data_IF_942412660951
#
_entry.id   IF_942412660951
#
_cell.length_a   1.000
_cell.length_b   1.000
_cell.length_c   1.000
_cell.angle_alpha   90.00
_cell.angle_beta   90.00
_cell.angle_gamma   90.00
#
_symmetry.space_group_name_H-M   'P 1'
#
loop_
_entity.id
_entity.type
_entity.pdbx_description
1 polymer ?
#
# COMPACT_ATOMS: atom_id res chain seq x y z
N UNK A 1 -67.78 -18.43 1.28
CA UNK A 1 -67.40 -17.51 2.30
C UNK A 1 -65.97 -17.85 2.11
N UNK A 2 -65.12 -16.98 2.06
CA UNK A 2 -65.05 -15.53 2.00
C UNK A 2 -63.57 -15.90 3.30
N UNK A 3 -62.40 -15.99 3.03
CA UNK A 3 -61.50 -14.59 2.44
C UNK A 3 -60.28 -15.14 2.57
N UNK A 4 -59.41 -14.54 1.03
CA UNK A 4 -58.63 -13.70 1.15
C UNK A 4 -56.89 -14.01 1.38
N UNK A 5 -56.01 -14.54 0.81
CA UNK A 5 -55.27 -13.88 -0.35
C UNK A 5 -54.55 -12.68 0.25
N UNK A 6 -53.24 -13.07 0.12
CA UNK A 6 -51.64 -11.96 -0.71
C UNK A 6 -50.89 -12.82 -0.38
N UNK A 7 -49.81 -13.56 -1.07
CA UNK A 7 -48.59 -13.17 -2.32
C UNK A 7 -47.72 -12.33 -1.28
N UNK A 8 -46.47 -12.79 -1.29
CA UNK A 8 -45.66 -13.36 -2.52
C UNK A 8 -44.21 -13.05 -2.34
N UNK A 9 -43.42 -13.85 -2.72
CA UNK A 9 -41.95 -13.30 -2.44
C UNK A 9 -40.94 -13.72 -1.58
N UNK A 10 -40.23 -14.79 -0.75
CA UNK A 10 -39.05 -14.92 -0.41
C UNK A 10 -37.79 -15.93 -1.25
N UNK A 11 -38.82 -17.43 -1.61
CA UNK A 11 -38.80 -18.23 -2.46
C UNK A 11 -37.26 -18.23 -3.12
N UNK A 12 -37.04 -17.13 -3.82
CA UNK A 12 -35.96 -17.18 -4.97
C UNK A 12 -35.01 -16.46 -5.01
N UNK A 13 -34.01 -16.23 -3.87
CA UNK A 13 -32.76 -15.71 -3.62
C UNK A 13 -31.94 -17.39 -3.17
N UNK A 14 -32.71 -18.47 -2.95
CA UNK A 14 -31.42 -19.64 -2.93
C UNK A 14 -31.43 -20.61 -3.91
N UNK A 15 -32.17 -20.09 -5.30
CA UNK A 15 -31.48 -20.46 -6.55
C UNK A 15 -30.92 -20.43 -7.54
N UNK A 16 -29.89 -19.05 -6.98
CA UNK A 16 -29.07 -17.77 -8.11
C UNK A 16 -27.68 -18.94 -7.54
N UNK A 17 -27.31 -19.77 -6.88
CA UNK A 17 -26.06 -20.31 -6.50
C UNK A 17 -25.96 -21.76 -7.43
N UNK A 18 -26.40 -21.58 -8.32
CA UNK A 18 -26.16 -22.00 -9.88
C UNK A 18 -25.23 -21.15 -10.17
N UNK A 19 -23.97 -21.31 -9.89
CA UNK A 19 -22.45 -21.11 -10.60
C UNK A 19 -22.10 -22.47 -11.14
N UNK A 20 -22.21 -22.19 -12.92
CA UNK A 20 -21.35 -22.81 -13.55
C UNK A 20 -20.83 -24.07 -13.13
N UNK A 21 -21.40 -25.78 -13.23
CA UNK A 21 -20.73 -26.85 -12.82
C UNK A 21 -20.76 -27.75 -14.39
N UNK A 22 -19.87 -26.94 -15.14
CA UNK A 22 -20.30 -27.41 -16.70
C UNK A 22 -18.31 -28.23 -17.29
N UNK A 23 -17.77 -27.26 -16.30
CA UNK A 23 -16.39 -27.46 -16.48
C UNK A 23 -15.87 -29.28 -16.88
N UNK A 24 -16.23 -29.97 -15.08
CA UNK A 24 -15.33 -30.95 -15.45
C UNK A 24 -16.01 -32.04 -15.99
N UNK A 25 -17.19 -32.30 -16.56
CA UNK A 25 -17.38 -33.10 -17.79
C UNK A 25 -17.02 -32.68 -19.33
N UNK A 26 -16.49 -31.14 -19.76
CA UNK A 26 -15.91 -30.80 -20.65
C UNK A 26 -14.21 -31.18 -20.39
N UNK A 27 -13.81 -31.25 -19.64
CA UNK A 27 -12.69 -31.20 -18.79
C UNK A 27 -12.19 -33.22 -19.06
N UNK A 28 -13.36 -33.92 -18.50
CA UNK A 28 -13.00 -35.21 -18.67
C UNK A 28 -13.33 -35.63 -20.51
N UNK A 29 -14.00 -34.63 -21.24
CA UNK A 29 -14.10 -35.41 -22.66
C UNK A 29 -13.15 -34.67 -23.55
N UNK A 30 -12.51 -33.77 -23.11
CA UNK A 30 -11.23 -33.40 -23.75
C UNK A 30 -9.77 -34.05 -23.36
N UNK A 31 -9.63 -34.69 -22.02
CA UNK A 31 -8.28 -35.42 -21.89
C UNK A 31 -8.75 -36.70 -22.50
N UNK A 32 -10.07 -37.45 -22.68
CA UNK A 32 -9.80 -38.29 -23.71
C UNK A 32 -10.12 -38.18 -25.35
N UNK A 33 -10.37 -36.81 -25.49
CA UNK A 33 -10.17 -36.80 -26.97
C UNK A 33 -8.54 -35.89 -27.07
N UNK A 34 -7.68 -35.58 -26.23
CA UNK A 34 -6.48 -35.28 -26.28
C UNK A 34 -5.47 -36.56 -26.17
N UNK A 35 -5.63 -37.50 -26.84
CA UNK A 35 -4.31 -38.77 -27.05
C UNK A 35 -3.08 -38.28 -27.65
N UNK A 36 -3.43 -36.58 -28.40
CA UNK A 36 -2.49 -36.23 -29.51
C UNK A 36 -2.26 -34.91 -28.92
N UNK A 37 -0.90 -34.19 -29.49
CA UNK A 37 -0.50 -32.92 -28.54
C UNK A 37 -1.46 -31.93 -28.77
N UNK A 38 -1.67 -31.52 -27.98
CA UNK A 38 -2.27 -30.01 -27.80
C UNK A 38 -1.72 -28.90 -26.95
N UNK A 39 -1.24 -27.93 -27.53
CA UNK A 39 -0.43 -26.67 -26.88
C UNK A 39 -1.53 -25.90 -26.43
N UNK A 40 -1.87 -25.21 -25.52
CA UNK A 40 -2.82 -24.29 -25.00
C UNK A 40 -1.76 -23.29 -24.20
N UNK A 41 -2.30 -22.04 -24.79
CA UNK A 41 -1.05 -21.21 -24.02
C UNK A 41 -1.77 -20.92 -22.24
N UNK A 42 -3.03 -21.14 -22.13
CA UNK A 42 -3.36 -21.35 -20.79
C UNK A 42 -4.23 -22.80 -20.40
N UNK A 43 -4.41 -23.04 -19.01
CA UNK A 43 -5.29 -24.17 -18.66
C UNK A 43 -5.64 -23.76 -16.93
N UNK A 44 -6.77 -23.92 -17.13
CA UNK A 44 -7.45 -23.82 -15.45
C UNK A 44 -7.76 -24.65 -14.62
N UNK A 45 -7.92 -24.90 -13.46
CA UNK A 45 -8.43 -26.19 -13.08
C UNK A 45 -9.26 -26.05 -11.94
N UNK A 46 -10.25 -26.77 -11.48
CA UNK A 46 -10.85 -25.92 -10.25
C UNK A 46 -11.26 -27.18 -9.60
N UNK A 47 -11.01 -26.99 -8.00
CA UNK A 47 -11.68 -28.13 -7.27
C UNK A 47 -11.30 -29.21 -6.97
N UNK A 48 -10.26 -29.68 -8.09
CA UNK A 48 -10.08 -31.26 -8.46
C UNK A 48 -9.48 -31.81 -7.46
N UNK A 49 -9.79 -32.61 -6.43
CA UNK A 49 -9.46 -33.39 -5.40
C UNK A 49 -8.59 -34.52 -5.84
N UNK A 50 -8.94 -34.85 -7.19
CA UNK A 50 -8.07 -35.80 -7.85
C UNK A 50 -7.10 -35.83 -9.14
N UNK A 51 -6.58 -34.50 -8.88
CA UNK A 51 -5.16 -33.61 -9.66
C UNK A 51 -4.44 -34.52 -10.56
N UNK A 52 -4.20 -35.30 -9.37
CA UNK A 52 -3.17 -36.95 -9.35
C UNK A 52 -3.79 -37.84 -10.04
N UNK A 53 -5.15 -38.29 -10.36
CA UNK A 53 -5.22 -39.07 -11.22
C UNK A 53 -5.99 -38.72 -12.77
N UNK A 54 -5.30 -37.19 -12.80
CA UNK A 54 -4.75 -37.16 -14.47
C UNK A 54 -3.68 -37.41 -14.61
N UNK A 55 -3.29 -38.59 -14.83
CA UNK A 55 -2.08 -39.05 -15.94
C UNK A 55 -2.18 -38.11 -16.93
N UNK A 56 -0.91 -37.56 -17.27
CA UNK A 56 -0.13 -36.63 -18.53
C UNK A 56 -0.70 -35.25 -17.90
N UNK A 57 -0.97 -34.75 -17.13
CA UNK A 57 -0.85 -33.23 -16.30
C UNK A 57 0.87 -33.07 -16.80
N UNK A 58 1.67 -33.57 -16.53
CA UNK A 58 3.26 -32.97 -16.81
C UNK A 58 3.67 -33.50 -18.15
N UNK A 59 2.74 -33.77 -19.01
CA UNK A 59 2.49 -33.63 -20.69
C UNK A 59 2.06 -32.65 -21.37
N UNK A 60 1.27 -32.12 -20.73
CA UNK A 60 0.46 -30.78 -20.89
C UNK A 60 2.36 -29.34 -21.63
N UNK A 61 2.00 -29.31 -22.83
CA UNK A 61 2.66 -28.24 -23.49
C UNK A 61 2.25 -26.67 -22.96
N UNK A 62 1.71 -26.51 -22.17
CA UNK A 62 1.32 -24.98 -21.11
C UNK A 62 2.15 -24.21 -21.21
N UNK A 63 2.13 -22.59 -21.04
CA UNK A 63 2.99 -21.62 -20.47
C UNK A 63 1.89 -21.43 -19.23
N UNK A 64 0.37 -21.02 -19.08
CA UNK A 64 0.35 -20.35 -18.26
C UNK A 64 -0.93 -21.75 -17.31
N UNK A 65 -0.77 -21.70 -16.25
CA UNK A 65 -1.70 -22.94 -15.28
C UNK A 65 -2.18 -22.23 -14.02
N UNK A 66 -3.37 -22.09 -14.04
CA UNK A 66 -4.27 -22.20 -12.83
C UNK A 66 -4.37 -22.84 -12.02
N UNK A 67 -4.32 -23.22 -10.99
CA UNK A 67 -4.84 -24.21 -10.28
C UNK A 67 -5.80 -23.91 -8.95
N UNK A 68 -6.85 -23.70 -8.48
CA UNK A 68 -8.03 -23.64 -7.35
C UNK A 68 -8.32 -24.73 -7.15
N UNK A 69 -8.14 -24.93 -5.74
CA UNK A 69 -9.15 -25.85 -4.39
C UNK A 69 -8.47 -27.32 -4.86
N UNK A 70 -7.42 -27.39 -5.12
CA UNK A 70 -6.60 -28.56 -5.50
C UNK A 70 -5.93 -28.96 -4.40
N UNK A 71 -6.13 -29.55 -3.31
CA UNK A 71 -6.07 -30.13 -2.27
C UNK A 71 -4.60 -31.30 -2.38
N UNK A 72 -4.52 -31.81 -2.89
CA UNK A 72 -3.81 -32.99 -3.33
C UNK A 72 -2.51 -32.51 -3.87
N UNK A 73 -1.86 -31.06 -4.00
CA UNK A 73 -1.04 -31.05 -5.09
C UNK A 73 0.23 -31.51 -4.73
N UNK A 74 1.16 -31.55 -5.56
CA UNK A 74 2.37 -31.98 -5.21
C UNK A 74 2.96 -30.95 -6.80
N UNK A 75 3.99 -30.67 -6.77
CA UNK A 75 4.60 -29.97 -7.76
C UNK A 75 5.43 -30.44 -8.97
N UNK A 76 6.15 -31.82 -8.18
CA UNK A 76 7.09 -33.06 -8.89
C UNK A 76 6.61 -33.36 -10.00
N UNK A 77 4.96 -33.43 -10.77
CA UNK A 77 3.79 -33.54 -11.18
C UNK A 77 3.51 -32.47 -12.29
N UNK A 78 4.28 -31.35 -11.61
CA UNK A 78 3.70 -30.16 -12.73
C UNK A 78 4.54 -29.86 -13.47
N UNK A 79 4.46 -29.94 -15.22
CA UNK A 79 5.12 -29.16 -16.03
C UNK A 79 6.10 -28.05 -15.99
N UNK A 80 7.73 -28.28 -16.40
CA UNK A 80 8.48 -27.00 -15.86
C UNK A 80 8.57 -26.23 -16.54
N UNK A 81 7.79 -26.58 -17.79
CA UNK A 81 8.05 -25.29 -18.87
C UNK A 81 6.67 -24.03 -18.41
N UNK A 82 6.34 -24.08 -17.08
CA UNK A 82 5.45 -23.07 -17.14
C UNK A 82 6.36 -21.83 -16.93
N UNK A 83 5.64 -21.15 -16.96
CA UNK A 83 5.92 -19.31 -16.99
C UNK A 83 5.29 -18.78 -16.37
N UNK A 84 3.64 -18.91 -16.13
CA UNK A 84 2.91 -17.85 -14.95
C UNK A 84 1.76 -19.00 -14.53
N UNK A 85 2.39 -19.42 -13.36
CA UNK A 85 1.73 -20.65 -12.00
C UNK A 85 0.57 -19.72 -10.89
N UNK A 86 -0.35 -20.08 -11.19
CA UNK A 86 -1.51 -19.81 -10.04
C UNK A 86 -1.49 -20.71 -9.22
N UNK A 87 -1.84 -20.83 -8.14
CA UNK A 87 -2.19 -22.13 -7.28
C UNK A 87 -2.68 -21.34 -6.37
N UNK A 88 -4.46 -20.99 -6.12
CA UNK A 88 -4.67 -20.13 -5.17
C UNK A 88 -5.81 -21.55 -4.21
N UNK A 89 -6.15 -21.29 -2.87
CA UNK A 89 -7.18 -22.09 -2.41
C UNK A 89 -7.09 -23.46 -2.20
N UNK A 90 -6.09 -24.01 -2.22
CA UNK A 90 -5.22 -25.30 -2.53
C UNK A 90 -4.60 -26.25 -1.24
N UNK A 91 -4.85 -25.36 0.09
CA UNK A 91 -4.56 -25.15 1.30
C UNK A 91 -3.10 -25.59 1.54
N UNK A 92 -1.97 -25.81 0.42
CA UNK A 92 -0.87 -25.80 0.31
C UNK A 92 -0.24 -25.65 1.86
N UNK A 93 0.70 -27.01 2.24
CA UNK A 93 1.50 -26.73 3.37
C UNK A 93 3.23 -26.79 2.96
N UNK A 94 3.73 -26.93 1.45
CA UNK A 94 4.80 -26.81 1.11
C UNK A 94 4.37 -26.75 -0.04
N UNK A 95 5.47 -26.26 -1.20
CA UNK A 95 6.08 -26.14 -2.64
C UNK A 95 7.05 -26.80 -3.14
N UNK A 96 7.77 -28.03 -2.40
CA UNK A 96 8.64 -28.58 -2.64
C UNK A 96 8.11 -29.08 -4.05
N UNK A 97 9.32 -28.90 -4.94
CA UNK A 97 9.21 -29.38 -6.18
C UNK A 97 8.93 -28.22 -6.93
N UNK A 98 8.60 -27.06 -6.44
CA UNK A 98 8.65 -25.84 -7.23
C UNK A 98 9.99 -25.56 -8.02
N UNK A 99 11.20 -25.62 -6.93
CA UNK A 99 12.42 -24.74 -7.50
C UNK A 99 12.84 -25.65 -8.82
N UNK A 100 12.18 -26.48 -9.48
CA UNK A 100 12.51 -26.28 -10.62
C UNK A 100 12.12 -26.26 -12.05
N UNK A 101 11.03 -25.65 -11.24
CA UNK A 101 10.22 -24.86 -12.76
C UNK A 101 10.30 -23.60 -12.82
N UNK A 102 12.31 -23.29 -13.23
CA UNK A 102 13.36 -22.35 -13.49
C UNK A 102 12.49 -21.19 -14.60
N UNK A 103 11.72 -22.05 -14.93
CA UNK A 103 11.20 -20.95 -16.43
C UNK A 103 10.31 -19.69 -15.89
N UNK A 104 9.83 -19.89 -14.68
CA UNK A 104 8.23 -19.17 -13.85
C UNK A 104 9.11 -17.27 -14.02
N UNK A 105 7.86 -16.82 -14.20
CA UNK A 105 8.57 -15.09 -14.22
C UNK A 105 6.87 -14.58 -13.33
N UNK A 106 5.50 -15.36 -13.56
CA UNK A 106 4.81 -14.52 -12.20
C UNK A 106 4.25 -16.33 -11.57
N UNK A 107 4.15 -15.90 -10.40
CA UNK A 107 3.63 -16.86 -9.21
C UNK A 107 3.40 -16.16 -7.98
N UNK A 108 1.76 -16.78 -8.38
CA UNK A 108 0.70 -16.57 -7.32
C UNK A 108 0.66 -18.11 -6.53
N UNK A 109 0.27 -18.16 -5.07
CA UNK A 109 0.93 -18.71 -4.17
C UNK A 109 -0.44 -18.62 -3.19
N UNK A 110 -1.55 -17.11 -3.17
CA UNK A 110 -2.40 -16.79 -2.65
C UNK A 110 -3.32 -17.83 -1.51
N UNK A 111 -3.55 -17.15 -0.57
CA UNK A 111 -4.65 -18.14 0.03
C UNK A 111 -4.07 -19.69 0.37
N UNK A 112 -2.86 -20.14 1.10
CA UNK A 112 -2.28 -21.09 1.16
C UNK A 112 -2.18 -21.23 3.02
N UNK A 113 -1.62 -22.50 3.20
CA UNK A 113 -0.79 -22.35 4.64
C UNK A 113 0.48 -22.11 4.64
N UNK A 114 1.40 -21.83 3.39
CA UNK A 114 2.63 -21.89 3.88
C UNK A 114 3.02 -21.16 4.92
N UNK A 115 3.88 -22.02 5.19
CA UNK A 115 4.93 -21.32 6.48
C UNK A 115 6.04 -21.02 5.90
N UNK A 116 6.74 -22.19 5.29
CA UNK A 116 8.25 -22.48 4.80
C UNK A 116 8.09 -22.25 3.15
N UNK A 117 8.71 -21.11 2.32
CA UNK A 117 9.30 -20.80 1.29
C UNK A 117 10.55 -21.23 0.44
N UNK A 118 11.74 -22.00 1.82
CA UNK A 118 12.81 -22.18 0.87
C UNK A 118 12.90 -22.47 -0.40
N UNK A 119 11.98 -23.08 -0.95
CA UNK A 119 12.33 -23.78 -2.59
C UNK A 119 12.25 -22.38 -3.54
N UNK A 120 11.95 -20.71 -3.14
CA UNK A 120 11.40 -20.33 -4.02
C UNK A 120 13.02 -19.56 -4.84
N UNK A 121 14.11 -19.81 -3.28
CA UNK A 121 15.06 -19.59 -3.69
C UNK A 121 15.87 -19.48 -4.89
N UNK A 122 15.81 -20.45 -5.68
CA UNK A 122 15.88 -20.49 -7.09
C UNK A 122 15.11 -20.05 -7.56
N UNK A 123 14.46 -19.42 -8.32
CA UNK A 123 13.52 -18.93 -9.06
C UNK A 123 14.13 -17.52 -9.05
N UNK A 124 15.27 -17.29 -9.80
CA UNK A 124 15.65 -15.97 -9.74
C UNK A 124 15.33 -15.52 -10.71
N UNK A 125 14.70 -15.64 -11.83
CA UNK A 125 14.21 -15.13 -12.87
C UNK A 125 12.37 -14.41 -12.64
N UNK A 126 11.94 -14.63 -11.66
CA UNK A 126 10.54 -14.68 -11.29
C UNK A 126 10.64 -12.76 -11.21
N UNK A 127 9.55 -12.29 -11.89
CA UNK A 127 9.48 -10.69 -11.85
C UNK A 127 8.22 -10.41 -10.83
N UNK A 128 6.88 -11.47 -10.93
CA UNK A 128 6.02 -10.94 -10.15
C UNK A 128 5.74 -12.39 -9.14
N UNK A 129 5.71 -12.07 -8.02
CA UNK A 129 5.30 -13.10 -6.89
C UNK A 129 4.13 -12.60 -6.02
N UNK A 130 2.98 -13.15 -5.58
CA UNK A 130 2.06 -12.77 -4.69
C UNK A 130 1.89 -14.68 -3.85
N UNK A 131 1.86 -14.28 -2.70
CA UNK A 131 1.77 -15.14 -1.52
C UNK A 131 0.94 -14.43 -0.09
N UNK A 132 0.33 -13.63 -0.88
CA UNK A 132 -0.67 -13.17 0.41
C UNK A 132 -1.47 -14.59 0.71
N UNK A 133 -2.24 -14.08 2.18
CA UNK A 133 -2.98 -15.21 2.59
C UNK A 133 -2.13 -16.50 3.69
N UNK A 134 -1.29 -16.54 3.48
CA UNK A 134 -0.23 -17.34 3.98
C UNK A 134 -0.15 -17.31 5.94
N UNK A 135 0.88 -18.08 6.10
CA UNK A 135 1.44 -18.36 7.20
C UNK A 135 3.18 -17.58 7.43
N UNK A 136 3.63 -17.15 6.59
CA UNK A 136 5.12 -16.88 6.78
C UNK A 136 5.66 -15.86 7.89
N UNK A 137 6.27 -16.12 8.39
CA UNK A 137 7.08 -15.11 9.41
C UNK A 137 8.68 -14.68 8.72
N UNK A 138 9.07 -15.95 7.85
CA UNK A 138 10.59 -15.86 7.65
C UNK A 138 10.41 -16.14 5.95
N UNK A 139 11.19 -14.77 5.49
CA UNK A 139 10.92 -14.18 4.38
C UNK A 139 12.41 -14.40 3.19
N UNK A 140 13.52 -15.06 4.19
CA UNK A 140 14.40 -14.81 3.83
C UNK A 140 14.97 -15.31 2.58
N UNK A 141 14.29 -16.70 2.03
CA UNK A 141 14.57 -17.13 0.34
C UNK A 141 14.20 -15.92 -0.44
N UNK A 142 13.49 -15.31 -0.35
CA UNK A 142 12.83 -13.83 -1.29
C UNK A 142 14.03 -13.09 -1.64
N UNK A 143 15.29 -13.10 -0.35
CA UNK A 143 16.39 -12.43 -0.83
C UNK A 143 17.07 -12.38 -2.34
N UNK A 144 17.05 -13.69 -2.79
CA UNK A 144 17.84 -13.70 -4.14
C UNK A 144 16.73 -13.31 -5.39
N UNK A 145 15.49 -13.15 -5.18
CA UNK A 145 14.69 -12.85 -6.27
C UNK A 145 14.69 -11.90 -6.52
N UNK A 146 16.28 -11.07 -6.99
CA UNK A 146 16.72 -9.79 -7.28
C UNK A 146 16.51 -9.43 -8.60
N UNK A 147 14.94 -9.68 -9.53
CA UNK A 147 14.59 -9.72 -10.44
C UNK A 147 12.52 -8.94 -10.44
N UNK A 148 12.72 -9.09 -9.23
CA UNK A 148 11.41 -8.81 -9.12
C UNK A 148 10.71 -7.00 -9.05
N UNK A 149 9.71 -7.25 -9.36
CA UNK A 149 9.19 -5.78 -10.15
C UNK A 149 8.06 -5.56 -8.84
N UNK A 150 6.98 -6.58 -8.54
CA UNK A 150 5.62 -6.61 -7.60
C UNK A 150 6.01 -7.67 -6.80
N UNK A 151 5.49 -7.36 -5.87
CA UNK A 151 5.38 -8.47 -4.49
C UNK A 151 4.61 -8.58 -3.63
N UNK A 152 3.70 -9.26 -3.17
CA UNK A 152 2.49 -9.05 -2.28
C UNK A 152 2.65 -10.08 -1.16
N UNK A 153 3.06 -10.01 -0.13
CA UNK A 153 2.98 -10.64 0.82
C UNK A 153 2.25 -10.30 2.17
N UNK A 154 0.38 -9.55 1.86
CA UNK A 154 -0.41 -9.06 2.70
C UNK A 154 -0.80 -10.06 3.31
N UNK A 155 -1.47 -9.59 4.64
CA UNK A 155 -2.15 -10.91 5.45
C UNK A 155 -1.16 -12.71 5.71
N UNK A 156 0.28 -11.91 6.30
CA UNK A 156 0.92 -12.91 7.09
C UNK A 156 1.25 -12.60 8.13
N UNK A 157 2.67 -12.88 8.98
CA UNK A 157 3.29 -13.10 10.34
C UNK A 157 4.68 -12.21 9.93
N UNK A 158 4.64 -11.70 9.44
CA UNK A 158 6.26 -11.26 9.12
C UNK A 158 6.07 -9.66 9.90
N UNK A 159 7.81 -10.12 10.65
CA UNK A 159 7.96 -9.18 11.02
C UNK A 159 8.99 -8.49 10.65
N UNK A 160 10.29 -8.91 10.10
CA UNK A 160 11.48 -9.03 9.85
C UNK A 160 11.41 -8.55 8.17
N UNK A 161 11.92 -7.34 7.81
CA UNK A 161 11.80 -7.17 6.29
C UNK A 161 13.43 -6.99 6.03
N UNK A 162 14.44 -7.35 6.57
CA UNK A 162 15.70 -7.44 6.05
C UNK A 162 16.14 -8.19 4.66
N UNK A 163 15.35 -8.91 4.54
CA UNK A 163 15.42 -10.11 3.14
C UNK A 163 15.12 -9.32 1.79
N UNK A 164 14.07 -7.98 1.69
CA UNK A 164 13.48 -7.26 1.04
C UNK A 164 14.48 -6.15 0.62
N UNK A 165 15.91 -5.42 1.22
CA UNK A 165 16.58 -4.73 1.17
C UNK A 165 17.64 -5.14 -0.42
N UNK A 166 17.44 -6.18 -0.85
CA UNK A 166 18.19 -6.81 -1.89
C UNK A 166 17.13 -5.79 -3.48
N UNK A 167 15.94 -6.15 -2.88
CA UNK A 167 14.44 -6.30 -4.27
C UNK A 167 14.66 -5.06 -4.84
N UNK A 168 15.58 -4.56 -5.19
CA UNK A 168 15.89 -3.01 -5.54
C UNK A 168 15.18 -2.64 -6.94
N UNK A 169 14.74 -3.56 -7.73
CA UNK A 169 13.71 -3.66 -8.72
C UNK A 169 12.25 -3.28 -8.52
N UNK A 170 11.81 -3.65 -7.48
CA UNK A 170 10.38 -3.39 -7.19
C UNK A 170 9.46 -1.75 -7.68
N UNK A 171 8.98 -2.32 -7.87
CA UNK A 171 7.91 -0.83 -8.40
C UNK A 171 6.29 -0.86 -7.62
N UNK A 172 6.17 -1.90 -7.05
CA UNK A 172 4.81 -2.58 -6.33
C UNK A 172 5.41 -3.37 -5.01
N UNK A 173 4.83 -2.91 -3.62
CA UNK A 173 5.17 -3.88 -2.94
C UNK A 173 4.19 -3.68 -1.41
N UNK A 174 3.69 -4.94 -1.58
CA UNK A 174 2.25 -4.88 -0.25
C UNK A 174 2.79 -5.70 0.66
N UNK A 175 2.68 -5.55 1.66
CA UNK A 175 3.26 -5.49 3.14
C UNK A 175 2.13 -5.56 4.07
N UNK A 176 0.94 -5.14 3.36
CA UNK A 176 -0.50 -4.61 4.72
C UNK A 176 -1.12 -6.00 5.46
N UNK A 177 -1.25 -5.65 6.72
CA UNK A 177 -1.72 -6.70 7.60
C UNK A 177 -0.49 -7.84 8.12
N UNK A 178 0.23 -7.53 8.26
CA UNK A 178 1.90 -7.91 9.06
C UNK A 178 1.91 -7.81 10.69
N UNK A 179 3.07 -7.83 11.11
CA UNK A 179 3.38 -7.31 12.51
C UNK A 179 4.82 -6.73 12.46
N UNK A 180 4.78 -5.79 11.43
CA UNK A 180 6.30 -4.90 11.14
C UNK A 180 6.07 -3.85 11.73
N UNK A 181 7.30 -3.55 12.54
CA UNK A 181 7.55 -1.95 13.53
C UNK A 181 8.54 -0.72 12.63
N UNK A 182 9.46 -1.53 11.71
CA UNK A 182 10.76 -0.82 11.30
C UNK A 182 10.40 -1.09 9.58
N UNK A 183 10.88 -0.07 8.75
CA UNK A 183 10.84 0.00 7.40
C UNK A 183 12.24 0.50 7.03
N UNK A 184 13.16 0.42 7.92
CA UNK A 184 14.44 0.81 7.74
C UNK A 184 15.42 0.50 6.43
N UNK A 185 15.08 -1.14 6.14
CA UNK A 185 15.27 -1.67 5.04
C UNK A 185 15.02 -1.62 3.99
N UNK A 186 13.48 -0.42 3.67
CA UNK A 186 13.27 0.01 2.55
C UNK A 186 13.92 1.06 2.21
N UNK A 187 15.04 1.67 2.73
CA UNK A 187 15.51 2.51 1.69
C UNK A 187 16.39 2.53 0.93
N UNK A 188 16.04 1.51 0.30
CA UNK A 188 17.21 0.87 -0.83
C UNK A 188 15.95 1.06 -2.40
N UNK A 189 14.71 0.91 -2.13
CA UNK A 189 13.74 0.61 -2.72
C UNK A 189 13.05 1.70 -3.91
N UNK A 190 14.51 2.76 -4.33
CA UNK A 190 14.12 3.90 -4.52
C UNK A 190 13.49 4.12 -6.41
N UNK A 191 13.37 2.75 -6.64
CA UNK A 191 12.47 2.84 -7.82
C UNK A 191 10.99 2.38 -7.39
N UNK A 192 10.57 2.16 -6.11
CA UNK A 192 9.39 1.53 -5.63
C UNK A 192 8.23 2.65 -6.03
N UNK A 193 7.32 2.72 -6.57
CA UNK A 193 6.14 3.67 -6.63
C UNK A 193 4.90 3.27 -6.14
N UNK A 194 4.64 1.63 -5.21
CA UNK A 194 3.22 1.48 -4.94
C UNK A 194 3.72 0.94 -3.17
N UNK A 195 3.72 1.48 -2.35
CA UNK A 195 3.67 0.77 -1.24
C UNK A 195 2.21 0.53 -0.34
N UNK A 196 2.41 -1.07 0.29
CA UNK A 196 1.09 -0.56 1.06
C UNK A 196 1.52 -1.25 2.58
N UNK A 197 1.52 -0.70 3.48
CA UNK A 197 1.68 -0.93 4.57
C UNK A 197 0.73 -0.80 6.00
N UNK A 198 -0.74 -0.65 5.07
CA UNK A 198 -1.93 -0.82 5.78
C UNK A 198 -1.94 -2.29 6.99
N UNK A 199 -2.15 -1.96 8.27
CA UNK A 199 -2.68 -2.88 9.58
C UNK A 199 -1.42 -3.19 10.22
N UNK A 200 -0.20 -2.91 10.52
CA UNK A 200 0.92 -3.09 11.23
C UNK A 200 1.15 -1.97 12.48
N UNK A 201 2.48 -1.92 13.26
CA UNK A 201 2.55 -1.79 14.18
C UNK A 201 4.10 -0.71 14.21
N UNK A 202 4.11 -0.05 12.75
CA UNK A 202 4.79 1.10 12.30
C UNK A 202 4.37 2.04 13.30
N UNK A 203 5.75 2.98 13.66
CA UNK A 203 5.88 3.93 14.49
C UNK A 203 7.06 5.36 13.48
N UNK A 204 8.13 4.26 13.18
CA UNK A 204 9.26 5.54 12.48
C UNK A 204 8.70 5.00 11.12
N UNK A 205 8.62 5.89 10.20
CA UNK A 205 8.67 5.89 8.89
C UNK A 205 10.43 6.59 7.91
N UNK A 206 11.43 6.95 8.88
CA UNK A 206 12.35 7.46 8.14
C UNK A 206 13.17 6.79 7.10
N UNK A 207 13.00 5.61 7.16
CA UNK A 207 13.36 4.54 5.91
C UNK A 207 12.75 4.75 5.20
N UNK A 208 11.71 5.44 4.39
CA UNK A 208 10.92 5.76 3.22
C UNK A 208 11.09 7.54 2.94
N UNK A 209 12.32 7.76 3.31
CA UNK A 209 12.77 9.42 2.66
C UNK A 209 13.27 9.03 1.92
N UNK A 210 14.27 8.20 1.43
CA UNK A 210 14.74 7.72 0.10
C UNK A 210 14.18 7.35 -1.08
N UNK A 211 12.61 7.09 -0.78
CA UNK A 211 12.14 6.29 -1.91
C UNK A 211 11.38 7.46 -3.33
N UNK A 212 12.07 8.14 -4.24
CA UNK A 212 11.88 9.31 -4.57
C UNK A 212 11.31 9.00 -6.00
N UNK A 213 10.78 8.02 -5.79
CA UNK A 213 9.80 7.25 -6.99
C UNK A 213 7.86 7.14 -6.88
N UNK A 214 7.68 7.03 -5.39
CA UNK A 214 7.14 6.67 -4.14
C UNK A 214 5.54 7.48 -4.91
N UNK A 215 4.93 7.37 -4.84
CA UNK A 215 3.43 7.95 -5.73
C UNK A 215 2.13 7.66 -4.61
N UNK A 216 2.38 6.41 -4.74
CA UNK A 216 0.86 5.82 -3.84
C UNK A 216 1.50 5.28 -2.21
N UNK A 217 0.75 5.22 -1.35
CA UNK A 217 1.49 5.15 -0.22
C UNK A 217 0.27 4.85 1.06
N UNK A 218 0.20 3.61 1.82
CA UNK A 218 -0.93 3.69 2.56
C UNK A 218 -0.48 2.80 4.32
N UNK A 219 -0.81 3.43 4.58
CA UNK A 219 -0.50 3.41 5.88
C UNK A 219 -1.06 3.28 7.12
N UNK A 220 -2.42 3.01 6.45
CA UNK A 220 -3.52 3.01 7.66
C UNK A 220 -3.54 1.98 8.38
N UNK A 221 -3.96 2.30 9.85
CA UNK A 221 -3.92 1.39 11.32
C UNK A 221 -2.56 0.88 11.38
N UNK A 222 -1.80 1.62 11.53
CA UNK A 222 -0.55 2.15 12.41
C UNK A 222 -0.31 3.43 13.61
N UNK A 223 1.00 3.43 14.14
CA UNK A 223 1.35 3.98 15.18
C UNK A 223 1.77 5.77 14.69
N UNK A 224 1.75 5.74 13.91
CA UNK A 224 2.17 7.05 13.58
C UNK A 224 2.24 8.64 14.25
N UNK A 225 3.42 9.13 14.82
CA UNK A 225 3.04 10.50 15.30
C UNK A 225 3.42 11.37 14.24
N UNK A 226 4.78 11.16 13.95
CA UNK A 226 5.50 11.97 13.42
C UNK A 226 5.41 11.59 11.39
N UNK A 227 5.08 12.45 11.01
CA UNK A 227 5.26 12.23 9.07
C UNK A 227 5.90 13.18 8.34
N UNK A 228 7.17 13.87 9.21
CA UNK A 228 8.18 14.44 8.34
C UNK A 228 8.92 13.75 7.57
N UNK A 229 8.92 12.31 7.39
CA UNK A 229 9.82 11.74 6.56
C UNK A 229 8.93 11.70 5.16
N UNK A 230 7.62 12.07 5.12
CA UNK A 230 7.01 12.18 3.92
C UNK A 230 7.24 13.76 2.83
N UNK A 231 7.43 14.51 3.63
CA UNK A 231 7.62 16.04 2.95
C UNK A 231 7.95 16.19 1.47
N UNK A 232 9.09 15.57 1.12
CA UNK A 232 9.45 15.55 0.10
C UNK A 232 9.76 14.08 -0.94
N UNK A 233 8.87 13.31 -0.47
CA UNK A 233 7.76 12.23 -1.31
C UNK A 233 7.39 12.35 -2.76
N UNK A 234 7.47 12.21 -3.48
CA UNK A 234 6.23 12.85 -5.18
C UNK A 234 4.81 12.15 -4.75
N UNK A 235 4.51 12.39 -3.78
CA UNK A 235 3.35 11.63 -3.39
C UNK A 235 2.04 11.72 -4.07
N UNK A 236 0.62 11.31 -4.73
CA UNK A 236 -0.33 11.82 -5.26
C UNK A 236 -1.88 10.67 -4.54
N UNK A 237 -1.45 10.14 -3.76
CA UNK A 237 -2.48 8.82 -3.06
C UNK A 237 -1.27 9.05 -1.83
N UNK A 238 -2.10 9.03 -0.57
CA UNK A 238 -1.65 9.17 0.59
C UNK A 238 -2.59 8.53 1.64
N UNK A 239 -2.61 7.33 2.15
CA UNK A 239 -3.80 7.18 3.17
C UNK A 239 -2.97 6.75 4.17
N UNK A 240 -3.23 7.44 5.50
CA UNK A 240 -2.88 7.35 7.42
C UNK A 240 -4.13 7.57 8.00
N UNK A 241 -5.06 7.04 7.73
CA UNK A 241 -6.08 6.71 8.60
C UNK A 241 -6.13 5.77 9.64
N UNK A 242 -6.33 6.17 10.92
CA UNK A 242 -6.48 5.85 12.21
C UNK A 242 -5.09 5.41 12.67
N UNK A 243 -4.33 6.09 12.62
CA UNK A 243 -3.26 6.89 13.09
C UNK A 243 -2.87 7.75 14.55
N UNK A 244 -1.49 8.06 14.82
CA UNK A 244 -1.79 9.19 16.12
C UNK A 244 -1.27 10.63 15.27
N UNK A 245 -1.49 10.63 14.23
CA UNK A 245 -0.78 11.81 13.47
C UNK A 245 -1.55 13.30 14.03
N UNK A 246 -0.36 14.42 14.63
CA UNK A 246 -1.14 15.60 14.85
C UNK A 246 -0.78 16.69 14.23
N UNK A 247 0.29 16.77 13.47
CA UNK A 247 0.57 17.75 12.88
C UNK A 247 0.82 17.34 11.20
N UNK A 248 0.12 18.24 10.34
CA UNK A 248 0.31 17.82 8.85
C UNK A 248 0.67 18.88 7.93
N UNK A 249 1.36 19.47 8.60
CA UNK A 249 2.64 20.93 7.80
C UNK A 249 3.58 19.95 7.29
N UNK A 250 4.13 18.66 7.26
CA UNK A 250 5.11 17.44 6.51
C UNK A 250 4.26 17.66 4.92
N UNK A 251 3.01 17.37 4.64
CA UNK A 251 1.73 16.88 3.85
C UNK A 251 1.64 18.43 2.71
N UNK A 252 1.91 19.61 3.37
CA UNK A 252 0.84 20.79 3.09
C UNK A 252 0.85 21.27 1.83
N UNK A 253 2.13 20.64 1.24
CA UNK A 253 2.89 21.16 -0.43
C UNK A 253 2.03 20.13 -1.44
N UNK A 254 1.38 19.13 -0.61
CA UNK A 254 0.96 18.15 -1.66
C UNK A 254 -0.14 18.43 -2.48
N UNK A 255 -0.06 17.88 -3.83
CA UNK A 255 -1.39 17.84 -4.76
C UNK A 255 -1.60 16.67 -4.83
N UNK A 256 -2.51 15.93 -3.92
CA UNK A 256 -2.75 14.32 -4.04
C UNK A 256 -4.13 14.55 -4.52
N UNK A 257 -4.13 13.82 -5.24
CA UNK A 257 -5.25 13.32 -5.99
C UNK A 257 -6.28 12.11 -4.96
N UNK A 258 -5.73 11.38 -3.74
CA UNK A 258 -6.53 10.97 -3.17
C UNK A 258 -5.59 10.84 -1.65
N UNK A 259 -6.37 11.56 -0.62
CA UNK A 259 -6.00 11.73 0.81
C UNK A 259 -6.80 11.35 1.71
N UNK A 260 -6.71 10.40 2.59
CA UNK A 260 -7.20 9.54 3.51
C UNK A 260 -6.51 9.55 4.83
N UNK A 261 -6.97 10.41 5.45
CA UNK A 261 -6.45 10.75 6.90
C UNK A 261 -7.37 10.90 8.30
N UNK A 262 -8.62 10.60 8.39
CA UNK A 262 -9.46 10.61 9.52
C UNK A 262 -9.37 9.17 10.60
N UNK A 263 -9.74 10.26 11.81
CA UNK A 263 -9.23 8.98 12.87
C UNK A 263 -7.68 9.37 13.26
N UNK A 264 -7.43 10.24 13.32
CA UNK A 264 -6.34 10.87 13.62
C UNK A 264 -6.14 11.81 14.76
N UNK A 265 -5.27 12.37 15.90
CA UNK A 265 -5.38 13.70 16.71
C UNK A 265 -5.15 15.27 16.02
N UNK A 266 -5.27 15.22 14.65
CA UNK A 266 -4.82 16.46 13.60
C UNK A 266 -5.24 17.94 14.56
N UNK A 267 -5.15 18.76 14.73
CA UNK A 267 -5.09 20.11 15.29
C UNK A 267 -4.47 21.12 13.92
N UNK A 268 -4.34 20.79 13.31
CA UNK A 268 -3.56 21.94 11.84
C UNK A 268 -4.44 21.52 10.61
N UNK A 269 -5.51 20.74 10.57
CA UNK A 269 -6.30 20.25 9.41
C UNK A 269 -6.49 21.64 8.39
N UNK A 270 -6.28 22.80 8.44
CA UNK A 270 -6.83 23.89 8.04
C UNK A 270 -5.66 24.20 6.86
N UNK A 271 -4.27 23.70 7.29
CA UNK A 271 -3.49 23.85 6.48
C UNK A 271 -3.37 23.45 4.90
N UNK A 272 -4.54 22.09 5.31
CA UNK A 272 -4.69 21.58 3.98
C UNK A 272 -5.82 21.89 2.95
N UNK A 273 -6.82 22.59 3.72
CA UNK A 273 -7.95 23.32 3.12
C UNK A 273 -8.09 24.85 1.72
N UNK A 274 -6.82 24.58 1.59
CA UNK A 274 -6.36 25.80 1.04
C UNK A 274 -5.89 25.20 -0.49
N UNK A 275 -5.40 24.03 -0.69
CA UNK A 275 -4.95 23.76 -1.79
C UNK A 275 -6.01 21.98 -2.24
N UNK A 276 -6.80 21.90 -1.91
CA UNK A 276 -7.32 20.16 -2.61
C UNK A 276 -9.31 20.56 -1.86
N UNK A 277 -9.77 20.29 -2.99
CA UNK A 277 -10.98 20.40 -3.31
C UNK A 277 -11.89 18.58 -2.99
N UNK A 278 -11.59 18.69 -1.49
CA UNK A 278 -12.07 17.42 -0.80
C UNK A 278 -13.01 17.59 -0.69
N UNK A 279 -14.47 16.63 -0.71
CA UNK A 279 -15.61 16.40 -0.58
C UNK A 279 -15.59 15.92 0.70
N UNK A 280 -14.41 14.64 1.05
CA UNK A 280 -14.65 14.00 1.79
C UNK A 280 -13.93 14.02 3.66
N UNK A 281 -14.37 15.65 3.60
CA UNK A 281 -13.77 15.86 5.28
C UNK A 281 -14.68 15.02 5.96
N UNK A 282 -14.36 13.62 6.01
CA UNK A 282 -14.71 13.20 7.36
C UNK A 282 -14.00 13.50 8.97
N UNK A 283 -13.69 14.73 8.88
CA UNK A 283 -12.84 14.80 10.24
C UNK A 283 -13.89 14.98 10.98
N UNK A 284 -14.13 13.87 11.79
CA UNK A 284 -14.32 13.62 13.39
C UNK A 284 -13.15 14.54 14.37
N UNK A 285 -13.42 15.75 14.38
CA UNK A 285 -12.94 16.64 15.35
C UNK A 285 -13.34 17.02 16.11
N UNK A 286 -12.87 16.53 17.52
CA UNK A 286 -14.15 17.09 18.33
C UNK A 286 -13.90 18.40 19.10
N UNK A 287 -13.54 19.20 17.89
CA UNK A 287 -13.32 20.70 18.44
C UNK A 287 -13.16 21.30 16.79
N UNK A 288 -14.02 22.25 15.86
CA UNK A 288 -13.42 22.98 14.92
C UNK A 288 -12.69 24.23 15.32
N UNK A 289 -11.78 24.63 14.62
CA UNK A 289 -11.11 26.08 15.25
C UNK A 289 -11.80 27.22 15.28
N UNK A 290 -11.74 28.11 15.86
CA UNK A 290 -13.27 28.88 15.76
C UNK A 290 -12.92 30.01 14.45
N UNK A 291 -14.40 30.55 13.88
CA UNK A 291 -13.68 30.99 12.51
C UNK A 291 -12.70 32.53 12.57
N UNK A 292 -12.69 32.88 13.63
CA UNK A 292 -11.44 33.82 13.60
C UNK A 292 -10.11 33.11 13.15
N UNK A 293 -9.82 32.33 13.77
CA UNK A 293 -8.24 31.67 13.46
C UNK A 293 -7.85 31.52 11.95
N UNK A 294 -8.91 30.74 11.05
CA UNK A 294 -8.86 30.65 9.77
C UNK A 294 -8.75 31.99 9.26
N UNK A 295 -9.32 33.01 9.47
CA UNK A 295 -9.18 34.58 9.09
C UNK A 295 -7.86 35.35 9.71
N UNK A 296 -7.46 34.79 11.15
CA UNK A 296 -6.06 34.94 10.98
C UNK A 296 -4.72 34.41 10.25
N UNK A 297 -4.83 33.02 9.93
CA UNK A 297 -3.86 32.51 9.04
C UNK A 297 -4.04 33.02 7.96
N UNK A 298 -5.37 33.43 6.98
CA UNK A 298 -5.30 34.17 5.70
C UNK A 298 -4.48 35.32 5.82
N UNK A 299 -4.50 36.24 6.77
CA UNK A 299 -4.00 37.21 7.08
C UNK A 299 -2.18 36.98 7.59
N UNK A 300 -1.63 35.64 8.16
CA UNK A 300 0.18 35.23 8.75
C UNK A 300 0.09 34.93 7.17
N UNK A 301 -0.72 34.40 6.03
CA UNK A 301 0.01 33.77 4.74
C UNK A 301 0.26 35.11 4.17
N UNK A 302 -0.81 35.69 3.66
CA UNK A 302 -0.69 37.47 3.02
C UNK A 302 0.55 37.96 3.75
N UNK A 303 0.93 37.88 4.68
CA UNK A 303 2.31 38.65 5.09
C UNK A 303 3.91 37.57 5.05
N UNK A 304 3.40 36.11 5.37
CA UNK A 304 4.62 35.41 5.08
C UNK A 304 5.14 35.06 3.64
N UNK A 305 3.97 35.15 2.81
CA UNK A 305 4.13 34.96 1.34
C UNK A 305 3.88 36.21 0.16
N UNK A 306 3.85 37.31 0.90
CA UNK A 306 3.17 38.15 -0.26
C UNK A 306 3.62 39.44 -0.30
N UNK A 307 4.67 39.83 0.76
CA UNK A 307 5.80 40.81 1.09
C UNK A 307 6.40 41.59 -0.15
N UNK A 308 6.32 41.79 -1.53
CA UNK A 308 7.16 42.58 -2.08
C UNK A 308 6.23 44.35 -2.61
N UNK A 309 6.84 44.99 -2.00
CA UNK A 309 6.79 46.32 -2.34
C UNK A 309 6.43 46.68 -0.92
N UNK A 310 5.99 46.47 0.75
CA UNK A 310 4.83 47.02 1.43
C UNK A 310 5.78 48.21 2.74
N UNK A 311 5.42 48.77 2.74
CA UNK A 311 5.73 49.34 3.81
C UNK A 311 4.91 48.95 5.60
N UNK A 312 5.44 48.72 6.03
CA UNK A 312 5.12 48.27 7.34
C UNK A 312 5.53 49.76 8.64
N UNK A 313 4.31 49.89 9.30
CA UNK A 313 4.52 51.15 10.36
C UNK A 313 4.24 50.56 12.11
N UNK A 314 5.51 50.64 12.46
CA UNK A 314 5.59 49.86 13.85
C UNK A 314 6.32 51.03 14.76
N UNK A 315 5.75 51.36 15.58
CA UNK A 315 6.01 52.53 16.49
C UNK A 315 6.64 53.53 16.16
N UNK A 316 5.88 54.41 15.26
CA UNK A 316 5.66 55.75 14.41
C UNK A 316 7.26 55.36 13.72
N UNK A 317 7.35 54.31 12.94
CA UNK A 317 8.63 54.36 11.90
C UNK A 317 8.37 53.24 11.07
N UNK A 318 8.76 53.76 9.74
CA UNK A 318 8.11 53.00 8.40
C UNK A 318 9.31 51.77 7.84
N UNK A 319 9.06 50.58 8.14
CA UNK A 319 10.25 49.60 7.51
C UNK A 319 9.74 49.09 6.30
N UNK A 320 10.42 49.33 5.31
CA UNK A 320 10.25 48.99 3.72
C UNK A 320 10.71 47.55 3.27
N UNK A 321 10.14 46.32 3.19
CA UNK A 321 10.37 45.68 2.20
C UNK A 321 10.26 45.76 0.50
N UNK A 322 11.32 46.01 0.67
CA UNK A 322 11.89 45.88 -1.08
C UNK A 322 12.07 44.61 -1.91
N UNK A 323 11.55 44.27 -2.69
CA UNK A 323 11.94 42.46 -3.19
C UNK A 323 12.05 41.56 -2.41
N UNK A 324 11.39 41.50 -1.43
CA UNK A 324 11.23 40.03 -0.14
C UNK A 324 12.44 40.25 0.83
N UNK A 325 13.31 41.43 0.68
CA UNK A 325 14.85 41.28 1.28
C UNK A 325 14.84 42.84 2.51
N UNK A 326 14.47 42.27 3.86
CA UNK A 326 14.14 43.77 4.64
C UNK A 326 15.92 44.61 4.81
N UNK A 327 15.96 45.73 4.34
CA UNK A 327 16.94 46.70 4.61
C UNK A 327 16.92 47.02 5.94
N UNK A 328 18.21 46.59 6.38
CA UNK A 328 18.65 46.29 7.84
C UNK A 328 19.39 47.72 8.21
N UNK A 329 18.84 48.67 8.88
CA UNK A 329 20.09 50.08 9.12
C UNK A 329 19.91 49.46 10.82
N UNK A 330 21.21 49.75 11.15
CA UNK A 330 21.55 49.60 12.79
C UNK A 330 20.74 49.26 13.80
N UNK A 331 19.54 50.13 13.80
CA UNK A 331 18.80 50.66 14.83
C UNK A 331 17.65 48.70 15.03
N UNK A 332 17.91 47.84 13.97
CA UNK A 332 17.07 47.24 13.79
C UNK A 332 16.91 45.75 14.17
N UNK A 333 18.59 46.06 15.35
CA UNK A 333 18.95 44.44 15.55
C UNK A 333 18.42 44.07 17.15
N UNK A 334 17.41 44.95 17.54
CA UNK A 334 16.18 45.09 18.52
C UNK A 334 15.20 44.70 18.02
N UNK A 335 14.85 44.64 16.80
CA UNK A 335 13.61 44.43 16.18
C UNK A 335 13.34 43.03 16.07
N UNK A 336 14.92 42.31 15.79
CA UNK A 336 14.89 41.03 15.00
C UNK A 336 14.41 40.23 16.75
N UNK A 337 15.22 40.33 17.47
CA UNK A 337 14.91 39.67 18.58
C UNK A 337 13.76 40.06 19.11
N UNK A 338 12.91 40.84 19.18
CA UNK A 338 11.79 41.37 19.78
C UNK A 338 10.61 40.50 18.64
N UNK A 339 11.14 40.51 17.01
CA UNK A 339 9.75 39.15 16.78
C UNK A 339 10.11 37.81 16.80
N UNK A 340 11.89 37.35 17.23
CA UNK A 340 11.99 36.29 17.45
C UNK A 340 11.02 36.12 18.61
N UNK A 341 11.34 36.87 20.08
CA UNK A 341 10.64 37.02 21.36
C UNK A 341 9.11 36.37 21.12
N UNK A 342 8.73 37.70 20.03
CA UNK A 342 6.86 37.14 19.80
C UNK A 342 6.80 35.97 18.87
N UNK A 343 7.12 35.38 18.21
CA UNK A 343 7.54 34.24 18.07
C UNK A 343 7.44 33.58 19.33
N UNK A 344 8.53 33.21 20.15
CA UNK A 344 8.65 32.23 20.81
C UNK A 344 7.76 32.36 21.92
N UNK A 345 7.01 33.55 22.44
CA UNK A 345 5.60 33.70 22.86
C UNK A 345 4.41 33.15 22.57
N UNK A 346 4.78 33.02 20.92
CA UNK A 346 3.38 32.24 20.55
C UNK A 346 3.68 31.10 20.51
N UNK A 347 4.57 30.81 19.84
CA UNK A 347 5.02 29.25 20.29
C UNK A 347 4.72 28.84 21.59
N UNK A 348 4.95 29.04 22.65
CA UNK A 348 4.78 29.22 24.02
C UNK A 348 3.64 29.25 24.35
N UNK A 349 2.47 30.39 23.90
CA UNK A 349 1.17 30.50 24.37
C UNK A 349 0.16 29.44 23.75
N UNK A 350 0.86 29.17 22.60
CA UNK A 350 -0.12 28.24 21.63
C UNK A 350 0.11 26.44 22.12
N UNK A 351 0.98 26.37 22.69
CA UNK A 351 1.61 25.01 22.58
C UNK A 351 2.12 24.39 21.21
N UNK A 352 2.79 25.17 20.29
CA UNK A 352 3.31 24.50 19.23
C UNK A 352 5.05 24.17 19.56
N UNK A 353 5.07 22.69 20.05
CA UNK A 353 6.38 22.52 19.67
C UNK A 353 6.95 21.49 18.68
#
# INVERSE_FOLDING_TARGET
MLNDAFQHNHEQDDLNNKINSTYTQYELEMAKKYKSEVSYEELEIYKDKNLFQFQFVDQLKVKNLVLYGCFSLVFDKVPVNIVELTVNECKLKSILGIQFMTNLKCLDLSNNMLADIQPLNSLVQLLQLHINENKLVNIQPLSTLKQLHSLCLANNRIVDLQPIKQLRRLLSLDLSHNSIQSVLCLQNLTLLQSLNLSFNNIQDITGLTPLSSLQALNLDYNLLIDISPLTFLPLRSLDVYSNRIVDVCPIYAHTFVHLFMSNNYITNSYLLSAHNNYSDYSLNNQNPPTKSLVLFQKKLRAVYFGLKNVNLFVNKRTLKIKNGKLKINAAVLNLKMQLMELFEQMIQKFGLL
#
